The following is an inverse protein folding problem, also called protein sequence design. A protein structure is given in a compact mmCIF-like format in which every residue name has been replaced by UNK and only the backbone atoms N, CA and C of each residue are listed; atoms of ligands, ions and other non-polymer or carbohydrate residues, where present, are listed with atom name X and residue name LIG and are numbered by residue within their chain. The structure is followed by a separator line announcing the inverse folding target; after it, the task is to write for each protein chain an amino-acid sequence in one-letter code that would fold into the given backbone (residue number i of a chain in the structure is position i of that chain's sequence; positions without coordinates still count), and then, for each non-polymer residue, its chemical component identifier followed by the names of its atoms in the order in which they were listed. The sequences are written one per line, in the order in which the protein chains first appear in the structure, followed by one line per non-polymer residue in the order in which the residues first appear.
data_IF_737406582565
#
_entry.id   IF_737406582565
#
_cell.length_a   1.000
_cell.length_b   1.000
_cell.length_c   1.000
_cell.angle_alpha   90.00
_cell.angle_beta   90.00
_cell.angle_gamma   90.00
#
_symmetry.space_group_name_H-M   'P 1'
#
loop_
_entity.id
_entity.type
_entity.pdbx_description
1 polymer ?
#
# COMPACT_ATOMS: atom_id res chain seq x y z
N UNK A 1 -16.72 -29.17 -4.95
CA UNK A 1 -16.78 -28.37 -4.11
C UNK A 1 -16.53 -26.90 -4.70
N UNK A 2 -17.84 -26.26 -5.02
CA UNK A 2 -17.56 -24.85 -5.19
C UNK A 2 -17.37 -24.00 -4.20
N UNK A 3 -16.47 -23.05 -4.33
CA UNK A 3 -16.61 -22.15 -3.48
C UNK A 3 -16.62 -20.92 -3.48
N UNK A 4 -18.10 -20.21 -3.06
CA UNK A 4 -18.13 -19.10 -3.54
C UNK A 4 -17.20 -17.88 -3.10
N UNK A 5 -16.54 -17.03 -3.78
CA UNK A 5 -16.12 -15.71 -3.19
C UNK A 5 -16.62 -14.52 -3.12
N UNK A 6 -17.56 -14.57 -2.05
CA UNK A 6 -17.57 -13.44 -1.67
C UNK A 6 -17.41 -11.97 -1.68
N UNK A 7 -17.16 -11.47 -3.13
CA UNK A 7 -16.26 -9.75 -2.92
C UNK A 7 -17.20 -8.99 -2.10
N UNK A 8 -15.78 -8.33 -0.67
CA UNK A 8 -16.32 -7.41 -0.99
C UNK A 8 -15.35 -6.02 -0.95
N UNK A 9 -16.21 -5.31 -1.42
CA UNK A 9 -15.85 -3.89 -2.06
C UNK A 9 -15.36 -3.08 -0.60
N UNK A 10 -14.26 -2.65 0.30
CA UNK A 10 -13.63 -2.45 1.11
C UNK A 10 -13.71 -0.99 0.52
N UNK A 11 -14.42 0.15 0.57
CA UNK A 11 -14.59 1.56 0.58
C UNK A 11 -13.22 1.82 1.76
N UNK A 12 -12.19 2.38 1.42
CA UNK A 12 -11.48 3.34 2.46
C UNK A 12 -12.31 5.20 2.40
N UNK A 13 -12.96 5.34 3.52
CA UNK A 13 -12.87 6.42 3.83
C UNK A 13 -12.38 6.81 5.02
N UNK A 14 -10.94 6.80 5.03
CA UNK A 14 -10.69 7.91 6.35
C UNK A 14 -9.49 9.07 5.63
N UNK A 15 -10.30 10.11 5.56
CA UNK A 15 -9.47 11.38 5.47
C UNK A 15 -8.24 11.94 6.59
N UNK A 16 -8.55 11.28 7.64
CA UNK A 16 -7.55 11.71 8.61
C UNK A 16 -6.28 10.95 8.89
N UNK A 17 -6.61 9.58 8.24
CA UNK A 17 -4.77 9.09 8.29
C UNK A 17 -4.31 9.30 7.15
N UNK A 18 -5.01 9.78 5.91
CA UNK A 18 -4.57 10.61 4.62
C UNK A 18 -3.97 12.04 5.04
N UNK A 19 -4.34 12.54 5.70
CA UNK A 19 -3.77 14.21 6.27
C UNK A 19 -2.60 13.82 6.98
N UNK A 20 -2.14 12.72 7.55
CA UNK A 20 -1.05 12.20 8.48
C UNK A 20 0.18 12.39 7.45
N UNK A 21 0.15 11.33 6.50
CA UNK A 21 0.92 11.40 4.65
C UNK A 21 1.53 13.15 4.40
N UNK A 22 2.46 13.35 4.82
CA UNK A 22 3.11 14.39 4.49
C UNK A 22 3.02 14.39 2.80
N UNK A 23 2.62 15.24 1.71
CA UNK A 23 2.92 15.16 0.70
C UNK A 23 4.14 14.93 0.30
N UNK A 24 4.59 13.63 -0.92
CA UNK A 24 5.50 13.35 -0.63
C UNK A 24 6.23 14.15 -2.25
N UNK A 25 7.34 14.56 -2.44
CA UNK A 25 7.54 15.41 -3.42
C UNK A 25 7.87 14.36 -5.10
N UNK A 26 7.23 14.92 -5.83
CA UNK A 26 6.94 14.68 -7.13
C UNK A 26 8.90 13.97 -7.64
N UNK A 27 9.35 12.83 -7.76
CA UNK A 27 10.49 12.20 -8.38
C UNK A 27 9.70 12.22 -9.41
N UNK A 28 10.22 13.21 -10.91
CA UNK A 28 10.24 12.19 -12.31
C UNK A 28 11.20 12.23 -12.70
N UNK A 29 12.11 11.67 -11.59
CA UNK A 29 13.03 10.29 -11.57
C UNK A 29 12.60 9.02 -12.03
N UNK A 30 13.89 8.00 -12.26
CA UNK A 30 13.93 6.37 -11.81
C UNK A 30 13.98 6.53 -10.28
N UNK A 31 13.00 5.79 -9.45
CA UNK A 31 13.26 5.94 -7.96
C UNK A 31 14.63 5.88 -7.33
N UNK A 32 14.79 6.88 -5.99
CA UNK A 32 15.79 6.98 -5.86
C UNK A 32 16.54 5.75 -5.01
N UNK A 33 17.77 5.04 -5.49
CA UNK A 33 18.22 4.01 -5.06
C UNK A 33 18.32 4.23 -3.73
N UNK A 34 17.30 3.04 -2.65
CA UNK A 34 17.27 3.59 -1.39
C UNK A 34 19.12 3.26 -0.82
N UNK A 35 18.89 4.82 -0.03
CA UNK A 35 20.34 4.72 0.83
C UNK A 35 20.36 4.18 2.19
N UNK A 36 21.21 3.39 2.32
CA UNK A 36 21.44 2.48 3.49
C UNK A 36 21.71 3.68 3.94
N UNK A 37 20.83 4.04 5.24
CA UNK A 37 21.06 5.07 6.26
C UNK A 37 21.77 4.32 7.50
N UNK A 38 22.02 3.21 7.68
CA UNK A 38 22.60 2.68 8.45
C UNK A 38 23.64 1.89 7.79
N UNK A 39 24.86 2.28 8.62
CA UNK A 39 26.56 2.27 8.30
C UNK A 39 26.65 0.09 8.66
N UNK A 40 27.30 -0.36 8.11
CA UNK A 40 27.80 -1.83 8.28
C UNK A 40 28.45 -1.87 9.93
N UNK A 41 27.63 -2.80 10.60
CA UNK A 41 28.12 -2.98 11.45
C UNK A 41 29.61 -3.49 12.00
N UNK A 42 30.41 -3.31 12.71
CA UNK A 42 31.39 -3.49 13.31
C UNK A 42 31.96 -4.98 12.78
N UNK A 43 33.06 -5.42 12.35
CA UNK A 43 32.87 -7.27 12.41
C UNK A 43 33.18 -7.83 13.87
N UNK A 44 33.09 -6.91 14.39
CA UNK A 44 32.90 -7.79 16.10
C UNK A 44 31.90 -7.18 16.90
N UNK A 45 30.97 -6.75 16.56
CA UNK A 45 29.39 -6.67 16.37
C UNK A 45 29.03 -8.45 17.45
N UNK A 46 28.31 -8.31 18.47
CA UNK A 46 27.98 -9.58 18.51
C UNK A 46 26.98 -10.26 17.89
N UNK A 47 26.43 -11.06 17.03
CA UNK A 47 25.46 -11.57 16.50
C UNK A 47 24.10 -11.57 17.57
N UNK A 48 23.20 -11.33 17.07
CA UNK A 48 21.79 -12.04 17.72
C UNK A 48 21.61 -12.99 18.33
N UNK A 49 21.63 -13.29 19.29
CA UNK A 49 20.92 -14.98 19.73
C UNK A 49 19.72 -15.11 19.60
N UNK A 50 19.27 -16.18 19.30
CA UNK A 50 17.45 -16.97 19.60
C UNK A 50 17.10 -16.57 20.81
N UNK A 51 17.72 -17.03 21.69
CA UNK A 51 17.74 -16.71 23.61
C UNK A 51 17.21 -14.88 23.28
N UNK A 52 18.12 -13.82 22.55
CA UNK A 52 18.04 -12.60 22.95
C UNK A 52 16.67 -12.22 22.09
N UNK A 53 16.30 -12.32 21.30
CA UNK A 53 15.07 -12.54 20.15
C UNK A 53 13.94 -12.99 21.22
N UNK A 54 14.32 -13.80 21.67
CA UNK A 54 12.80 -14.24 22.80
C UNK A 54 12.46 -13.36 23.68
N UNK A 55 13.58 -12.94 24.65
CA UNK A 55 13.11 -12.21 25.48
C UNK A 55 13.04 -11.15 25.03
N UNK A 56 12.91 -10.11 23.71
CA UNK A 56 13.45 -9.12 23.31
C UNK A 56 11.31 -9.08 23.07
N UNK A 57 11.54 -10.24 22.59
CA UNK A 57 9.67 -10.35 21.77
C UNK A 57 8.63 -10.72 23.34
N UNK A 58 9.20 -11.22 23.88
CA UNK A 58 8.10 -11.88 25.37
C UNK A 58 7.29 -11.02 25.92
N UNK A 59 7.82 -10.09 26.18
CA UNK A 59 7.48 -8.48 26.92
C UNK A 59 6.42 -7.72 25.83
N UNK A 60 6.10 -8.08 24.95
CA UNK A 60 5.30 -7.48 23.98
C UNK A 60 4.05 -8.87 23.38
N UNK A 61 4.75 -9.84 23.48
CA UNK A 61 3.96 -11.26 23.37
C UNK A 61 2.67 -11.19 24.53
N UNK A 62 3.53 -11.31 25.65
CA UNK A 62 2.66 -11.25 27.05
C UNK A 62 1.38 -10.55 27.23
N UNK A 63 1.94 -9.27 27.18
CA UNK A 63 1.04 -8.32 26.43
C UNK A 63 -0.16 -7.80 25.66
N UNK A 64 0.31 -8.47 24.58
CA UNK A 64 -1.09 -8.56 23.45
C UNK A 64 -2.41 -9.27 23.59
N UNK A 65 -3.22 -7.95 24.05
CA UNK A 65 -4.48 -9.00 24.21
C UNK A 65 -5.24 -9.87 23.32
N UNK A 66 -5.90 -10.78 23.73
CA UNK A 66 -6.24 -12.00 22.69
C UNK A 66 -5.18 -13.27 22.25
N UNK A 67 -5.63 -13.64 21.17
CA UNK A 67 -4.92 -14.49 20.65
C UNK A 67 -3.56 -13.87 19.72
N UNK A 68 -2.41 -14.64 19.99
CA UNK A 68 -1.11 -13.42 19.48
C UNK A 68 -0.53 -15.39 18.35
N UNK A 69 -0.37 -14.72 16.95
CA UNK A 69 0.71 -15.84 16.23
C UNK A 69 1.23 -14.66 15.52
N UNK A 70 3.04 -15.85 15.56
CA UNK A 70 4.25 -14.72 14.71
C UNK A 70 5.34 -15.58 14.63
N UNK A 71 5.92 -15.20 13.46
CA UNK A 71 7.08 -15.95 12.47
C UNK A 71 8.00 -15.21 12.78
N UNK A 72 9.57 -15.05 13.11
CA UNK A 72 10.46 -14.44 12.46
C UNK A 72 11.44 -15.58 11.91
N UNK A 73 12.07 -14.85 10.91
CA UNK A 73 12.72 -15.70 10.00
C UNK A 73 13.84 -14.61 9.59
N UNK A 74 15.83 -15.59 9.35
CA UNK A 74 16.48 -14.79 8.25
C UNK A 74 16.25 -15.13 7.17
N UNK A 75 16.24 -13.91 6.61
CA UNK A 75 15.97 -13.57 4.89
C UNK A 75 17.24 -14.26 4.01
N UNK A 76 18.22 -14.21 4.99
CA UNK A 76 19.31 -14.92 3.97
C UNK A 76 19.40 -16.62 3.80
N UNK A 77 19.22 -16.65 5.30
CA UNK A 77 18.87 -18.63 5.44
C UNK A 77 17.82 -19.13 5.50
N UNK A 78 16.99 -18.55 5.40
CA UNK A 78 15.40 -18.98 5.83
C UNK A 78 15.01 -19.91 6.91
N UNK A 79 15.93 -19.66 7.85
CA UNK A 79 16.23 -20.24 9.31
C UNK A 79 15.25 -19.57 10.11
N UNK A 80 14.11 -20.47 10.48
CA UNK A 80 13.00 -19.54 11.69
C UNK A 80 13.60 -19.40 12.97
N UNK A 81 13.86 -17.92 13.46
CA UNK A 81 14.33 -17.48 15.29
C UNK A 81 13.92 -17.14 15.51
N UNK A 82 12.55 -17.36 15.32
CA UNK A 82 11.44 -17.34 16.87
C UNK A 82 9.85 -17.67 15.99
N UNK A 83 8.71 -18.45 17.05
CA UNK A 83 7.92 -18.66 16.00
C UNK A 83 7.37 -18.64 17.31
N UNK A 84 5.65 -18.21 17.61
CA UNK A 84 4.26 -18.68 18.26
C UNK A 84 3.17 -18.84 17.41
N UNK A 85 2.38 -20.78 17.54
CA UNK A 85 1.56 -21.00 17.05
C UNK A 85 1.67 -20.68 15.39
N UNK A 86 2.30 -21.32 14.70
CA UNK A 86 2.69 -20.35 13.53
C UNK A 86 1.64 -20.98 12.51
N UNK A 87 0.83 -21.90 12.87
CA UNK A 87 0.00 -22.94 11.91
C UNK A 87 -1.53 -22.26 12.09
N UNK A 88 -1.84 -21.40 12.95
CA UNK A 88 -3.07 -20.87 13.52
C UNK A 88 -3.30 -19.56 12.43
N UNK A 89 -4.38 -19.80 11.79
CA UNK A 89 -4.83 -18.70 11.03
C UNK A 89 -5.41 -17.46 11.95
N UNK A 90 -5.04 -15.90 11.05
CA UNK A 90 -5.97 -15.05 11.92
C UNK A 90 -6.14 -14.06 10.44
N UNK A 91 -7.18 -12.99 11.33
CA UNK A 91 -7.71 -12.32 10.20
C UNK A 91 -6.34 -10.98 10.05
N UNK A 92 -5.68 -11.04 9.29
CA UNK A 92 -4.36 -10.18 8.53
C UNK A 92 -4.57 -8.76 8.83
N UNK A 93 -5.51 -8.12 8.84
CA UNK A 93 -5.74 -6.37 8.65
C UNK A 93 -4.86 -6.33 8.00
N UNK A 94 -3.99 -5.27 7.82
CA UNK A 94 -3.73 -4.52 6.83
C UNK A 94 -2.37 -5.28 6.07
N UNK A 95 -1.96 -5.72 7.04
CA UNK A 95 -0.51 -7.30 6.20
C UNK A 95 -1.37 -7.99 4.99
N UNK A 96 -2.85 -7.79 4.75
CA UNK A 96 -3.06 -8.09 3.73
C UNK A 96 -2.66 -7.43 2.26
N UNK A 97 -2.69 -6.12 2.60
CA UNK A 97 -1.54 -5.15 2.04
C UNK A 97 -0.58 -6.09 0.93
N UNK A 98 0.27 -6.70 1.77
CA UNK A 98 1.57 -7.24 0.85
C UNK A 98 1.06 -8.27 0.13
N UNK A 99 0.07 -8.85 -0.13
CA UNK A 99 -0.25 -10.07 -1.08
C UNK A 99 -0.95 -9.26 -2.05
N UNK A 100 -1.69 -8.22 -1.62
CA UNK A 100 -2.20 -7.68 -2.92
C UNK A 100 -1.19 -6.59 -3.97
N UNK A 101 -0.34 -5.87 -2.91
CA UNK A 101 0.63 -5.24 -3.56
C UNK A 101 1.89 -6.64 -4.18
N UNK A 102 2.36 -7.12 -4.24
CA UNK A 102 2.76 -8.16 -4.53
C UNK A 102 2.01 -8.96 -5.93
N UNK A 103 0.74 -9.35 -5.76
CA UNK A 103 0.12 -9.48 -7.04
C UNK A 103 -0.32 -8.43 -7.78
N UNK A 104 0.02 -7.08 -7.89
CA UNK A 104 -0.28 -6.05 -8.26
C UNK A 104 0.98 -5.89 -9.36
N UNK A 105 2.25 -5.71 -8.51
CA UNK A 105 3.31 -5.91 -9.18
C UNK A 105 3.90 -7.03 -9.94
N UNK A 106 3.45 -8.25 -10.13
CA UNK A 106 3.52 -9.12 -10.44
C UNK A 106 2.76 -9.29 -11.77
N UNK A 107 1.62 -8.81 -11.96
CA UNK A 107 0.55 -8.40 -12.85
C UNK A 107 0.59 -7.51 -13.81
N UNK A 108 0.84 -6.36 -13.32
CA UNK A 108 0.73 -4.64 -14.33
C UNK A 108 2.32 -4.74 -14.10
N UNK A 109 2.22 -4.06 -15.59
CA UNK A 109 3.80 -3.05 -16.01
C UNK A 109 3.96 -1.99 -15.13
N UNK A 110 4.92 -1.80 -14.13
CA UNK A 110 5.76 -0.17 -13.79
C UNK A 110 5.03 1.02 -14.41
N UNK A 111 4.46 0.50 -15.69
CA UNK A 111 4.08 2.33 -16.07
C UNK A 111 2.54 1.77 -16.79
N UNK A 112 1.73 0.93 -15.94
CA UNK A 112 0.22 1.01 -16.32
C UNK A 112 -0.46 1.89 -15.48
N UNK A 113 -1.24 2.87 -16.38
CA UNK A 113 -2.12 3.89 -15.62
C UNK A 113 -3.34 3.63 -16.06
N UNK A 114 -4.24 4.05 -15.30
CA UNK A 114 -5.61 3.95 -15.07
C UNK A 114 -6.35 4.80 -15.11
N UNK A 115 -6.90 5.01 -16.43
CA UNK A 115 -7.16 5.93 -17.34
C UNK A 115 -8.70 6.32 -17.15
N UNK A 116 -9.27 7.65 -16.34
CA UNK A 116 -10.72 7.73 -16.54
C UNK A 116 -10.86 9.13 -17.38
N UNK A 117 -12.08 9.22 -18.49
CA UNK A 117 -12.02 9.52 -19.67
C UNK A 117 -13.64 10.60 -19.59
N UNK A 118 -13.90 10.80 -20.04
CA UNK A 118 -15.31 12.00 -20.79
C UNK A 118 -15.54 11.59 -21.66
N UNK A 119 -16.67 11.71 -21.95
CA UNK A 119 -17.27 11.02 -23.50
C UNK A 119 -18.23 11.85 -23.86
N UNK A 120 -18.85 11.68 -25.02
CA UNK A 120 -20.29 12.62 -24.88
C UNK A 120 -21.81 11.82 -24.74
N UNK A 121 -22.17 12.15 -23.98
CA UNK A 121 -23.57 11.31 -23.30
C UNK A 121 -24.58 11.35 -24.58
N UNK A 122 -25.85 10.32 -24.36
CA UNK A 122 -26.71 10.31 -25.40
C UNK A 122 -27.44 11.23 -25.75
N UNK A 123 -27.85 12.33 -24.80
CA UNK A 123 -28.59 13.59 -24.71
C UNK A 123 -27.76 14.72 -25.50
N UNK A 124 -28.63 15.59 -25.94
CA UNK A 124 -28.00 16.72 -26.54
C UNK A 124 -27.26 17.82 -25.15
N UNK A 125 -25.89 17.75 -25.00
CA UNK A 125 -25.41 18.73 -24.33
C UNK A 125 -25.29 17.57 -22.58
N UNK A 126 -25.18 16.62 -22.95
CA UNK A 126 -24.70 15.71 -21.89
C UNK A 126 -23.52 15.01 -22.19
N UNK A 127 -22.56 14.91 -20.85
CA UNK A 127 -21.34 13.53 -21.10
C UNK A 127 -21.26 12.70 -19.93
N UNK A 128 -20.17 11.95 -19.89
CA UNK A 128 -20.17 10.55 -19.31
C UNK A 128 -19.16 10.74 -18.67
N UNK A 129 -18.87 10.35 -17.77
CA UNK A 129 -17.40 10.37 -16.80
C UNK A 129 -17.41 8.81 -16.40
N UNK A 130 -16.69 8.12 -17.53
CA UNK A 130 -16.09 6.51 -17.32
C UNK A 130 -14.98 6.60 -16.45
N UNK A 131 -15.15 6.06 -15.44
CA UNK A 131 -13.63 5.61 -14.43
C UNK A 131 -12.86 4.60 -14.89
N UNK A 132 -11.88 5.41 -14.53
CA UNK A 132 -10.92 3.69 -15.18
C UNK A 132 -10.38 3.41 -13.49
N UNK A 133 -10.50 3.62 -12.67
CA UNK A 133 -10.19 3.19 -11.54
C UNK A 133 -9.16 3.71 -11.16
N UNK A 134 -8.22 5.47 -11.70
CA UNK A 134 -7.66 5.81 -10.95
C UNK A 134 -7.86 6.37 -9.79
N UNK A 135 -6.89 6.15 -8.30
CA UNK A 135 -7.26 5.86 -7.14
C UNK A 135 -6.58 7.86 -6.97
N UNK A 136 -6.01 8.34 -7.89
CA UNK A 136 -5.32 9.83 -7.28
C UNK A 136 -6.18 10.81 -7.76
N UNK A 137 -7.19 10.82 -8.84
CA UNK A 137 -8.52 12.23 -9.53
C UNK A 137 -9.20 12.54 -8.28
N UNK A 138 -8.74 13.64 -8.30
CA UNK A 138 -8.83 14.61 -7.20
C UNK A 138 -10.31 15.81 -7.89
N UNK A 139 -11.43 16.52 -7.18
CA UNK A 139 -11.86 17.99 -7.30
C UNK A 139 -11.16 19.07 -6.58
N UNK A 140 -10.01 18.32 -6.17
CA UNK A 140 -9.39 19.77 -5.53
C UNK A 140 -9.44 21.10 -6.78
N UNK A 141 -8.76 22.08 -6.31
CA UNK A 141 -9.09 22.84 -7.42
C UNK A 141 -6.95 23.22 -7.66
N UNK A 142 -6.52 23.71 -8.55
CA UNK A 142 -5.34 23.61 -8.92
C UNK A 142 -4.19 24.23 -8.06
N UNK A 143 -4.40 25.35 -7.16
CA UNK A 143 -4.16 25.46 -6.31
C UNK A 143 -4.29 24.89 -4.86
N UNK A 144 -4.48 23.73 -5.06
CA UNK A 144 -3.93 23.07 -3.81
C UNK A 144 -3.80 21.68 -3.91
N UNK A 145 -3.02 20.98 -3.25
CA UNK A 145 -2.31 20.04 -3.09
C UNK A 145 -3.06 18.86 -2.10
N UNK A 146 -3.09 17.47 -2.61
CA UNK A 146 -3.73 17.12 -1.88
C UNK A 146 -2.72 15.44 -1.17
N UNK A 147 -3.55 14.17 -1.30
CA UNK A 147 -2.23 13.01 -0.81
C UNK A 147 -1.48 12.62 -1.97
N UNK A 148 -1.94 13.18 -2.94
CA UNK A 148 -0.76 12.33 -4.35
C UNK A 148 -0.46 13.87 -4.92
N UNK A 149 0.56 14.01 -4.63
CA UNK A 149 1.25 15.39 -5.00
C UNK A 149 1.28 16.05 -6.63
N UNK A 150 0.90 14.88 -7.86
CA UNK A 150 0.88 15.19 -9.29
C UNK A 150 -0.49 14.19 -9.70
N UNK A 151 -1.79 14.78 -8.90
CA UNK A 151 -2.78 13.86 -9.04
C UNK A 151 -3.34 14.73 -10.69
N UNK A 152 -4.37 13.62 -11.09
CA UNK A 152 -5.48 13.95 -12.29
C UNK A 152 -6.07 14.61 -11.94
N UNK A 153 -6.69 15.73 -12.59
CA UNK A 153 -7.78 16.74 -12.26
C UNK A 153 -8.85 16.69 -12.58
N UNK A 154 -10.32 16.49 -12.02
CA UNK A 154 -11.88 16.80 -12.59
C UNK A 154 -11.57 18.03 -13.50
N UNK A 155 -11.26 18.92 -12.78
CA UNK A 155 -11.11 20.49 -13.90
C UNK A 155 -10.13 20.04 -15.21
N UNK A 156 -8.87 19.17 -15.50
CA UNK A 156 -8.43 18.74 -16.99
C UNK A 156 -9.53 18.37 -17.67
N UNK A 157 -10.26 17.27 -17.31
CA UNK A 157 -11.14 16.45 -17.92
C UNK A 157 -12.21 17.38 -18.22
N UNK A 158 -12.72 18.44 -17.19
CA UNK A 158 -14.29 19.25 -17.94
C UNK A 158 -13.38 20.03 -18.65
N UNK A 159 -11.99 20.53 -18.85
CA UNK A 159 -11.89 21.11 -20.14
C UNK A 159 -11.32 20.59 -21.56
N UNK A 160 -11.46 19.21 -21.17
CA UNK A 160 -11.66 18.49 -22.81
C UNK A 160 -12.75 18.07 -23.16
N UNK A 161 -13.62 18.82 -22.35
CA UNK A 161 -15.13 18.78 -23.28
C UNK A 161 -14.96 19.78 -24.22
N UNK A 162 -15.32 19.60 -25.78
CA UNK A 162 -15.12 20.86 -26.69
C UNK A 162 -16.69 20.67 -26.96
N UNK A 163 -16.93 21.81 -27.35
CA UNK A 163 -18.33 22.45 -27.76
C UNK A 163 -18.76 21.23 -29.39
#
# INVERSE_FOLDING_TARGET
MTAAAAGGVVALSAPSLLAALHPAATSSGQPALPSLKLGPLAATAPLPTDTGLAAALGGSVAKFPGTFTGVVVDPATNKVLWQRTPGTPLVPGSTAKLLTTSAALLTLNATTSLVTRVVAGTEPGSIVLVGGGDPTLTALPPDKVGVYPEPARLTDLAAQVKA
#
